data_IF_495917238647
#
_entry.id   IF_495917238647
#
_cell.length_a   1.000
_cell.length_b   1.000
_cell.length_c   1.000
_cell.angle_alpha   90.00
_cell.angle_beta   90.00
_cell.angle_gamma   90.00
#
_symmetry.space_group_name_H-M   'P 1'
#
loop_
_entity.id
_entity.type
_entity.pdbx_description
1 polymer ?
#
# COMPACT_ATOMS: atom_id res chain seq x y z
N UNK A 1 -47.99 -40.32 4.80
CA UNK A 1 -47.03 -40.11 3.47
C UNK A 1 -46.77 -38.38 3.38
N UNK A 2 -47.87 -37.40 4.42
CA UNK A 2 -47.49 -36.20 4.70
C UNK A 2 -46.50 -35.22 5.39
N UNK A 3 -46.11 -36.46 6.40
CA UNK A 3 -45.29 -35.76 7.24
C UNK A 3 -43.54 -36.02 6.90
N UNK A 4 -43.39 -36.97 6.01
CA UNK A 4 -41.64 -36.84 5.71
C UNK A 4 -42.02 -35.63 4.11
N UNK A 5 -42.66 -35.28 3.59
CA UNK A 5 -42.49 -33.92 2.94
C UNK A 5 -41.97 -32.62 3.43
N UNK A 6 -42.96 -32.41 4.64
CA UNK A 6 -42.57 -31.27 5.78
C UNK A 6 -41.02 -31.39 6.08
N UNK A 7 -40.84 -32.69 6.94
CA UNK A 7 -39.37 -32.56 7.20
C UNK A 7 -37.83 -32.54 6.15
N UNK A 8 -38.17 -32.84 4.75
CA UNK A 8 -37.63 -32.59 3.49
C UNK A 8 -37.38 -30.96 3.59
N UNK A 9 -38.73 -30.09 3.33
CA UNK A 9 -39.43 -28.89 3.08
C UNK A 9 -38.47 -27.52 4.38
N UNK A 10 -38.44 -28.58 5.15
CA UNK A 10 -37.17 -27.51 6.64
C UNK A 10 -36.22 -27.95 6.60
N UNK A 11 -35.33 -28.74 6.24
CA UNK A 11 -33.67 -29.47 6.02
C UNK A 11 -33.53 -28.24 4.70
N UNK A 12 -34.57 -28.52 3.66
CA UNK A 12 -33.88 -27.59 2.27
C UNK A 12 -33.88 -26.04 3.07
N UNK A 13 -34.62 -25.31 3.39
CA UNK A 13 -34.59 -23.89 4.05
C UNK A 13 -33.68 -23.47 4.91
N UNK A 14 -33.34 -24.79 5.64
CA UNK A 14 -31.93 -24.44 6.79
C UNK A 14 -30.58 -24.57 5.56
N UNK A 15 -30.32 -24.97 4.96
CA UNK A 15 -29.46 -25.18 3.93
C UNK A 15 -29.27 -23.81 3.08
N UNK A 16 -30.28 -23.00 2.96
CA UNK A 16 -31.08 -21.66 1.94
C UNK A 16 -30.23 -20.84 2.86
N UNK A 17 -30.03 -20.88 3.81
CA UNK A 17 -29.56 -19.79 5.36
C UNK A 17 -28.09 -20.07 5.69
N UNK A 18 -27.31 -21.01 5.50
CA UNK A 18 -26.23 -21.30 5.84
C UNK A 18 -24.91 -20.46 4.69
N UNK A 19 -25.56 -20.13 2.96
CA UNK A 19 -24.81 -20.19 2.24
C UNK A 19 -24.27 -18.12 1.93
N UNK A 20 -24.47 -17.44 2.81
CA UNK A 20 -24.67 -16.17 2.78
C UNK A 20 -23.20 -16.30 3.81
N UNK A 21 -22.37 -16.40 3.83
CA UNK A 21 -20.59 -15.44 3.81
C UNK A 21 -20.44 -14.92 2.48
N UNK A 22 -20.63 -14.06 1.96
CA UNK A 22 -19.95 -13.63 0.69
C UNK A 22 -18.51 -13.15 1.59
N UNK A 23 -17.76 -13.51 1.83
CA UNK A 23 -16.59 -12.57 2.03
C UNK A 23 -16.07 -11.70 1.07
N UNK A 24 -16.57 -10.30 1.52
CA UNK A 24 -16.55 -9.24 0.72
C UNK A 24 -14.90 -8.72 1.03
N UNK A 25 -14.25 -9.65 0.54
CA UNK A 25 -12.67 -9.12 0.44
C UNK A 25 -13.05 -7.38 -0.41
N UNK A 26 -13.20 -6.65 0.25
CA UNK A 26 -12.19 -5.63 0.67
C UNK A 26 -11.67 -5.54 0.00
N UNK A 27 -10.23 -5.18 -1.39
CA UNK A 27 -9.34 -4.98 -1.65
C UNK A 27 -8.77 -3.69 -0.93
N UNK A 28 -8.06 -4.38 0.17
CA UNK A 28 -7.68 -3.83 0.82
C UNK A 28 -6.74 -2.40 -0.16
N UNK A 29 -6.95 -1.38 -0.49
CA UNK A 29 -6.26 -0.65 -1.11
C UNK A 29 -4.85 -0.04 -0.17
N UNK A 30 -3.43 -0.48 -0.72
CA UNK A 30 -2.48 -0.23 -0.48
C UNK A 30 -2.26 1.68 -0.41
N UNK A 31 -1.92 2.05 0.92
CA UNK A 31 -2.09 3.52 0.92
C UNK A 31 -0.99 4.11 0.10
N UNK A 32 -1.52 5.24 -0.56
CA UNK A 32 -0.54 5.80 -1.64
C UNK A 32 -0.14 7.16 -1.51
N UNK A 33 -0.66 7.62 -0.33
CA UNK A 33 -0.27 9.17 -0.56
C UNK A 33 0.37 9.54 0.84
N UNK A 34 1.06 10.99 1.10
CA UNK A 34 2.06 11.14 2.10
C UNK A 34 1.18 11.34 3.36
N UNK A 35 -0.05 11.55 3.49
CA UNK A 35 -0.75 11.97 4.46
C UNK A 35 -1.33 10.47 5.02
N UNK A 36 -1.70 9.29 4.13
CA UNK A 36 -1.94 8.07 4.85
C UNK A 36 -0.81 7.84 5.26
N UNK A 37 0.64 7.97 4.97
CA UNK A 37 1.98 7.20 6.19
C UNK A 37 1.47 7.24 7.57
N UNK A 38 1.83 6.24 8.35
CA UNK A 38 2.10 6.16 9.79
C UNK A 38 2.86 7.44 10.36
N UNK A 39 3.65 8.26 9.59
CA UNK A 39 4.76 8.86 10.00
C UNK A 39 4.21 10.59 10.09
N UNK A 40 3.07 10.68 9.35
CA UNK A 40 2.67 11.45 9.47
C UNK A 40 1.86 12.25 11.44
N UNK A 41 1.73 10.66 11.78
CA UNK A 41 1.14 10.86 13.60
C UNK A 41 2.19 10.70 13.80
N UNK A 42 3.20 10.13 13.86
CA UNK A 42 4.44 9.75 14.42
C UNK A 42 5.55 9.68 14.04
N UNK A 43 6.07 10.78 13.40
CA UNK A 43 7.65 11.24 12.84
C UNK A 43 8.55 10.88 13.02
N UNK A 44 8.45 10.26 14.50
CA UNK A 44 9.84 9.43 14.96
C UNK A 44 10.06 8.05 14.28
N UNK A 45 9.00 7.59 13.93
CA UNK A 45 8.75 6.33 13.01
C UNK A 45 9.35 6.55 11.69
N UNK A 46 9.90 7.11 11.12
CA UNK A 46 10.51 7.77 9.70
C UNK A 46 12.07 7.87 9.84
N UNK A 47 12.11 6.54 10.55
CA UNK A 47 13.81 6.34 10.45
C UNK A 47 13.96 5.04 10.25
N UNK A 48 14.00 4.55 9.30
CA UNK A 48 13.88 3.19 8.38
C UNK A 48 13.67 3.44 6.70
N UNK A 49 14.46 2.87 6.04
CA UNK A 49 14.11 2.97 4.50
C UNK A 49 13.96 1.22 3.97
N UNK A 50 13.59 0.59 4.78
CA UNK A 50 12.90 -0.64 4.79
C UNK A 50 11.49 -1.13 4.82
N UNK A 51 11.09 -1.62 4.19
CA UNK A 51 9.91 -2.05 3.87
C UNK A 51 9.12 -1.29 3.88
N UNK A 52 9.19 0.05 3.30
CA UNK A 52 8.38 1.12 2.83
C UNK A 52 7.03 1.07 1.89
N UNK A 53 5.95 1.72 2.65
CA UNK A 53 4.76 1.07 1.85
C UNK A 53 5.01 2.35 0.64
N UNK A 54 4.13 2.50 0.15
CA UNK A 54 4.12 3.84 -1.01
C UNK A 54 3.60 4.79 -0.31
N UNK A 55 3.00 4.82 0.82
CA UNK A 55 2.32 6.26 1.08
C UNK A 55 3.79 6.53 2.39
N UNK A 56 4.36 5.93 2.43
CA UNK A 56 6.08 6.30 3.35
C UNK A 56 6.46 6.77 1.96
N UNK A 57 6.63 6.21 1.16
CA UNK A 57 7.70 6.59 0.42
C UNK A 57 7.46 8.06 -0.16
N UNK A 58 6.08 8.47 -0.05
CA UNK A 58 5.46 9.37 -0.84
C UNK A 58 5.53 10.79 0.42
N UNK A 59 5.66 10.49 1.66
CA UNK A 59 5.74 10.90 3.24
C UNK A 59 7.64 11.27 3.34
N UNK A 60 8.40 10.68 2.79
CA UNK A 60 9.90 10.71 2.66
C UNK A 60 9.93 11.86 1.14
N UNK A 61 9.26 11.83 0.35
CA UNK A 61 10.21 12.43 -0.91
C UNK A 61 9.10 14.17 -0.38
N UNK A 62 8.43 14.03 -0.35
CA UNK A 62 7.66 15.47 0.28
C UNK A 62 8.21 16.33 1.82
N UNK A 63 8.40 15.26 2.73
CA UNK A 63 8.89 16.01 3.84
C UNK A 63 10.27 15.68 4.23
N UNK A 64 10.72 14.72 3.97
CA UNK A 64 12.31 14.63 4.16
C UNK A 64 13.56 15.71 2.45
N UNK A 65 12.31 15.64 1.76
CA UNK A 65 13.73 16.03 0.37
C UNK A 65 12.63 17.34 -0.35
N UNK A 66 11.41 17.67 0.15
CA UNK A 66 10.76 18.71 -0.82
C UNK A 66 10.60 18.40 -2.20
N UNK A 67 10.44 17.16 -2.32
CA UNK A 67 9.92 16.72 -3.87
C UNK A 67 8.49 16.70 -3.79
N UNK A 68 7.92 17.07 -5.70
CA UNK A 68 6.23 16.95 -4.91
C UNK A 68 5.72 15.78 -5.82
N UNK A 69 5.84 15.46 -4.59
CA UNK A 69 5.29 13.57 -4.64
C UNK A 69 4.09 13.44 -3.68
N UNK A 70 3.12 14.10 -3.50
CA UNK A 70 2.20 13.29 -2.61
C UNK A 70 1.44 12.23 -2.31
N UNK A 71 1.51 12.04 -3.65
CA UNK A 71 1.18 10.36 -4.20
C UNK A 71 1.97 9.74 -5.12
N UNK A 72 1.94 8.43 -4.46
CA UNK A 72 3.21 6.75 -4.84
C UNK A 72 2.38 6.22 -6.11
N UNK A 73 1.95 6.44 -7.16
CA UNK A 73 1.46 5.53 -8.20
C UNK A 73 2.18 4.04 -8.34
N UNK A 74 3.50 3.60 -8.76
CA UNK A 74 3.62 2.92 -8.87
C UNK A 74 5.28 2.81 -8.31
N UNK A 75 5.39 1.66 -7.69
CA UNK A 75 6.88 1.33 -7.12
C UNK A 75 7.30 0.05 -8.06
N UNK A 76 8.25 0.16 -8.75
CA UNK A 76 9.26 -1.04 -9.37
C UNK A 76 10.34 -2.10 -8.44
N UNK A 77 10.71 -3.12 -8.64
CA UNK A 77 11.62 -4.12 -7.89
C UNK A 77 13.08 -3.30 -7.84
N UNK A 78 13.98 -3.95 -6.65
CA UNK A 78 14.79 -3.17 -6.57
C UNK A 78 16.04 -3.81 -7.66
N UNK A 79 16.70 -2.93 -8.46
CA UNK A 79 17.76 -2.65 -9.77
C UNK A 79 18.85 -3.49 -9.33
N UNK A 80 19.60 -4.05 -10.07
CA UNK A 80 21.46 -4.57 -9.90
C UNK A 80 21.81 -3.44 -9.09
N UNK A 81 21.80 -2.20 -9.64
CA UNK A 81 22.36 -0.90 -8.97
C UNK A 81 21.70 -0.71 -7.09
N UNK A 82 21.25 -1.39 -6.82
CA UNK A 82 20.99 -0.85 -5.35
C UNK A 82 19.88 -0.27 -4.68
N UNK A 83 18.96 0.45 -6.10
CA UNK A 83 18.31 1.47 -6.13
C UNK A 83 16.69 0.59 -6.75
N UNK A 84 15.43 1.33 -6.52
CA UNK A 84 14.13 1.24 -7.02
C UNK A 84 13.65 2.45 -7.19
N UNK A 85 12.64 2.39 -8.66
CA UNK A 85 12.47 3.90 -9.03
C UNK A 85 11.00 3.80 -8.85
N UNK A 86 10.57 5.02 -8.30
CA UNK A 86 9.04 5.28 -7.98
C UNK A 86 8.56 6.68 -8.76
N UNK A 87 7.24 6.42 -9.37
CA UNK A 87 6.54 7.27 -10.07
C UNK A 87 5.40 8.15 -8.96
N UNK A 88 5.72 9.30 -9.28
CA UNK A 88 4.52 10.18 -8.43
C UNK A 88 3.58 10.47 -9.11
N UNK A 89 1.77 11.28 -8.48
CA UNK A 89 1.30 11.29 -9.46
C UNK A 89 1.19 12.36 -10.10
N UNK A 90 2.12 13.47 -9.86
CA UNK A 90 2.73 14.74 -10.57
C UNK A 90 3.45 14.33 -11.52
N UNK A 91 4.11 13.17 -11.73
CA UNK A 91 4.48 12.31 -12.87
C UNK A 91 5.73 12.74 -13.06
N UNK A 92 6.43 13.45 -11.68
CA UNK A 92 7.77 13.13 -11.08
C UNK A 92 8.45 11.37 -11.11
N UNK A 93 9.50 10.98 -12.01
CA UNK A 93 9.79 10.14 -11.22
C UNK A 93 11.20 10.22 -10.57
N UNK A 94 11.47 8.96 -9.33
CA UNK A 94 12.38 9.11 -8.24
C UNK A 94 13.16 7.92 -8.40
N UNK A 95 14.53 8.36 -7.90
CA UNK A 95 15.38 6.93 -7.40
C UNK A 95 15.05 6.92 -6.15
N UNK A 96 15.12 5.65 -5.56
CA UNK A 96 15.26 5.14 -3.69
C UNK A 96 16.10 4.51 -3.87
N UNK A 97 16.96 4.41 -2.81
CA UNK A 97 18.21 4.03 -2.14
C UNK A 97 17.88 3.59 -0.78
N UNK A 98 17.59 2.58 -0.60
CA UNK A 98 17.26 2.25 0.95
C UNK A 98 18.66 1.96 1.65
N UNK A 99 19.04 2.18 2.72
CA UNK A 99 20.09 2.26 3.84
C UNK A 99 19.40 1.94 4.91
N UNK A 100 20.06 0.87 5.19
CA UNK A 100 19.67 0.23 6.94
C UNK A 100 19.72 0.69 7.75
N UNK A 101 18.34 1.21 8.52
CA UNK A 101 18.39 1.95 9.75
C UNK A 101 18.36 3.19 9.54
N UNK A 102 18.57 3.87 8.72
CA UNK A 102 18.68 4.87 8.23
C UNK A 102 17.22 5.45 7.33
N UNK A 103 16.35 6.54 7.17
CA UNK A 103 15.91 6.94 5.88
C UNK A 103 16.32 6.75 4.79
N UNK A 104 15.54 6.78 3.37
CA UNK A 104 15.94 6.24 2.55
C UNK A 104 16.51 8.00 1.75
N UNK A 105 17.62 7.51 0.79
CA UNK A 105 17.78 8.45 0.00
C UNK A 105 17.10 8.37 -1.54
N UNK A 106 16.66 9.74 -1.91
CA UNK A 106 15.95 9.60 -2.57
C UNK A 106 16.06 10.97 -3.64
N UNK A 107 16.57 10.40 -4.75
CA UNK A 107 16.78 11.56 -5.84
C UNK A 107 16.32 11.62 -7.50
N UNK A 108 16.45 12.62 -7.93
CA UNK A 108 15.82 12.46 -9.62
C UNK A 108 16.13 11.34 -10.41
N UNK A 109 15.67 11.41 -11.45
CA UNK A 109 16.25 10.36 -12.63
C UNK A 109 17.48 10.59 -12.99
N UNK A 110 18.50 11.98 -12.62
CA UNK A 110 19.49 12.22 -13.11
C UNK A 110 20.49 12.07 -12.14
N UNK A 111 20.31 11.30 -11.35
CA UNK A 111 20.93 11.43 -9.38
C UNK A 111 21.15 12.61 -8.85
N UNK A 112 20.53 13.90 -9.07
CA UNK A 112 20.43 14.98 -8.39
C UNK A 112 19.00 14.97 -7.22
N UNK A 113 19.13 16.41 -6.71
CA UNK A 113 18.50 16.53 -5.69
C UNK A 113 17.32 18.01 -6.41
N UNK A 114 17.61 18.67 -7.65
CA UNK A 114 16.86 19.57 -8.08
C UNK A 114 15.66 19.34 -9.07
#
# INVERSE_FOLDING_TARGET
MIIMSIRILFILTMILLLTSCEDHVEKIKEPTKAIESSYDIDIRKATTSVNLTKADLAWHAVNTYGWDCEEVVSKDELNSDGYFCIKCSSGLKLHVYPRQGQHPKITNESGGYE
#
